data_IF_320627501734
#
_entry.id   IF_320627501734
#
_cell.length_a   1.000
_cell.length_b   1.000
_cell.length_c   1.000
_cell.angle_alpha   90.00
_cell.angle_beta   90.00
_cell.angle_gamma   90.00
#
_symmetry.space_group_name_H-M   'P 1'
#
loop_
_entity.id
_entity.type
_entity.pdbx_description
1 polymer ?
#
# COMPACT_ATOMS: atom_id res chain seq x y z
N UNK A 1 -11.07 -13.33 37.55
CA UNK A 1 -9.62 -14.42 37.13
C UNK A 1 -9.85 -13.96 36.11
N UNK A 2 -8.91 -12.84 35.40
CA UNK A 2 -9.06 -12.68 33.98
C UNK A 2 -8.66 -13.57 33.47
N UNK A 3 -8.74 -13.65 31.82
CA UNK A 3 -8.51 -14.69 30.84
C UNK A 3 -7.48 -13.99 29.98
N UNK A 4 -6.21 -14.93 30.18
CA UNK A 4 -4.56 -14.65 29.56
C UNK A 4 -5.15 -15.62 28.13
N UNK A 5 -6.22 -14.88 27.14
CA UNK A 5 -6.37 -15.61 25.92
C UNK A 5 -4.78 -14.76 24.95
N UNK A 6 -3.90 -14.73 24.83
CA UNK A 6 -3.02 -14.44 23.81
C UNK A 6 -3.49 -15.04 22.36
N UNK A 7 -4.18 -13.48 21.89
CA UNK A 7 -4.34 -13.62 20.43
C UNK A 7 -2.88 -13.59 20.00
N UNK A 8 -2.52 -14.46 19.39
CA UNK A 8 -1.09 -13.96 18.41
C UNK A 8 -1.61 -12.91 17.48
N UNK A 9 -1.23 -11.95 17.58
CA UNK A 9 -1.16 -10.64 16.90
C UNK A 9 -0.49 -11.27 15.60
N UNK A 10 -1.32 -11.86 14.68
CA UNK A 10 -0.44 -12.10 13.33
C UNK A 10 -0.05 -10.53 12.69
N UNK A 11 1.20 -11.28 12.37
CA UNK A 11 1.87 -9.92 11.79
C UNK A 11 0.91 -9.99 10.44
N UNK A 12 0.64 -8.57 9.75
CA UNK A 12 -0.15 -8.64 8.95
C UNK A 12 0.33 -8.40 7.22
N UNK A 13 2.15 -8.17 7.65
CA UNK A 13 2.92 -8.86 7.03
C UNK A 13 4.08 -9.95 6.76
N UNK A 14 3.51 -10.55 7.53
CA UNK A 14 3.89 -12.37 7.22
C UNK A 14 3.33 -12.86 6.11
N UNK A 15 4.48 -13.29 4.96
CA UNK A 15 4.45 -13.63 3.76
C UNK A 15 4.57 -15.19 3.83
N UNK A 16 4.96 -16.36 5.25
CA UNK A 16 5.43 -17.27 4.59
C UNK A 16 4.34 -18.36 4.12
N UNK A 17 2.55 -18.07 4.39
CA UNK A 17 1.94 -18.76 3.45
C UNK A 17 1.63 -18.40 1.95
N UNK A 18 1.87 -17.24 1.39
CA UNK A 18 2.11 -17.15 0.27
C UNK A 18 3.09 -17.41 -0.53
N UNK A 19 4.31 -17.24 0.49
CA UNK A 19 5.21 -17.69 -0.12
C UNK A 19 5.62 -19.59 -0.82
N UNK A 20 4.78 -20.29 0.12
CA UNK A 20 4.65 -21.41 0.14
C UNK A 20 3.62 -21.80 -0.73
N UNK A 21 2.61 -20.64 -1.00
CA UNK A 21 1.77 -21.23 -2.33
C UNK A 21 2.47 -21.10 -3.70
N UNK A 22 3.16 -19.56 -3.41
CA UNK A 22 3.70 -19.48 -4.72
C UNK A 22 4.95 -20.11 -5.17
N UNK A 23 5.74 -21.14 -4.42
CA UNK A 23 6.09 -22.73 -4.71
C UNK A 23 5.71 -23.45 -4.81
N UNK A 24 4.26 -23.39 -4.62
CA UNK A 24 3.97 -24.81 -5.02
C UNK A 24 2.95 -24.57 -6.41
N UNK A 25 2.58 -23.50 -6.57
CA UNK A 25 2.45 -23.09 -7.64
C UNK A 25 3.33 -22.80 -9.14
N UNK A 26 4.58 -22.31 -8.51
CA UNK A 26 5.63 -22.50 -9.63
C UNK A 26 5.68 -24.29 -10.23
N UNK A 27 5.83 -24.88 -9.21
CA UNK A 27 5.87 -26.37 -9.35
C UNK A 27 5.06 -26.72 -10.50
N UNK A 28 3.56 -26.61 -10.28
CA UNK A 28 2.97 -27.04 -10.92
C UNK A 28 2.69 -26.20 -12.31
N UNK A 29 3.16 -25.13 -12.58
CA UNK A 29 3.58 -24.48 -13.98
C UNK A 29 4.49 -24.78 -14.32
N UNK A 30 5.51 -25.24 -13.90
CA UNK A 30 7.20 -26.43 -14.96
C UNK A 30 6.30 -27.79 -15.42
N UNK A 31 5.76 -28.04 -14.15
CA UNK A 31 5.30 -29.51 -14.44
C UNK A 31 4.23 -29.36 -15.82
N UNK A 32 3.00 -28.40 -16.02
CA UNK A 32 2.15 -28.62 -16.88
C UNK A 32 2.63 -27.53 -18.24
N UNK A 33 4.05 -26.78 -17.92
CA UNK A 33 4.31 -26.64 -19.04
C UNK A 33 5.13 -27.45 -19.58
N UNK A 34 6.15 -28.21 -18.89
CA UNK A 34 6.76 -29.21 -19.54
C UNK A 34 6.13 -30.43 -19.89
N UNK A 35 4.89 -30.60 -20.34
CA UNK A 35 3.67 -31.37 -20.59
C UNK A 35 2.60 -30.98 -21.34
N UNK A 36 3.25 -29.67 -21.66
CA UNK A 36 2.07 -29.17 -22.24
C UNK A 36 1.83 -29.71 -23.86
N UNK A 37 2.39 -29.93 -24.51
CA UNK A 37 2.20 -30.59 -25.56
C UNK A 37 1.34 -32.39 -25.04
N UNK A 38 1.74 -32.88 -24.49
CA UNK A 38 1.27 -34.08 -24.70
C UNK A 38 0.18 -34.33 -23.66
N UNK A 39 -0.16 -33.17 -23.02
CA UNK A 39 -1.40 -33.17 -22.43
C UNK A 39 -2.48 -32.69 -23.43
N UNK A 40 -2.27 -31.72 -23.72
CA UNK A 40 -2.91 -30.82 -25.06
C UNK A 40 -3.34 -32.02 -26.26
N UNK A 41 -1.86 -32.92 -26.76
CA UNK A 41 -2.63 -34.14 -27.81
C UNK A 41 -3.30 -35.25 -27.07
N UNK A 42 -3.54 -35.51 -26.06
CA UNK A 42 -4.55 -36.32 -25.44
C UNK A 42 -5.87 -35.48 -25.21
N UNK A 43 -6.02 -34.80 -24.58
CA UNK A 43 -7.23 -33.61 -24.70
C UNK A 43 -7.55 -33.39 -25.90
N UNK A 44 -7.46 -33.05 -26.79
CA UNK A 44 -7.26 -32.91 -28.16
C UNK A 44 -7.78 -34.19 -28.98
N UNK A 45 -7.26 -35.22 -28.85
CA UNK A 45 -7.52 -36.25 -29.32
C UNK A 45 -8.62 -36.61 -28.89
N UNK A 46 -8.85 -36.62 -27.77
CA UNK A 46 -10.50 -36.89 -27.08
C UNK A 46 -12.01 -36.27 -27.11
N UNK A 47 -11.42 -34.68 -27.58
CA UNK A 47 -11.99 -33.95 -27.34
C UNK A 47 -12.78 -33.59 -29.27
N UNK A 48 -11.92 -34.50 -30.08
CA UNK A 48 -12.39 -34.37 -31.74
C UNK A 48 -13.75 -34.62 -31.48
N UNK A 49 -14.89 -34.61 -32.41
CA UNK A 49 -15.67 -34.55 -32.74
C UNK A 49 -15.54 -36.22 -34.37
N UNK A 50 -16.58 -36.25 -34.96
CA UNK A 50 -16.18 -36.88 -36.49
C UNK A 50 -15.85 -36.29 -37.00
N UNK A 51 -16.90 -35.03 -37.56
CA UNK A 51 -16.36 -34.36 -38.08
C UNK A 51 -15.33 -33.76 -38.54
N UNK A 52 -14.59 -33.27 -37.13
CA UNK A 52 -13.31 -32.67 -37.11
C UNK A 52 -12.28 -33.72 -37.28
N UNK A 53 -12.88 -34.87 -37.04
CA UNK A 53 -11.38 -36.00 -37.14
C UNK A 53 -11.57 -36.45 -38.53
N UNK A 54 -12.59 -35.91 -39.53
CA UNK A 54 -12.81 -36.39 -41.08
C UNK A 54 -11.88 -35.21 -41.78
N UNK A 55 -11.55 -33.74 -40.92
CA UNK A 55 -11.05 -32.56 -41.80
C UNK A 55 -9.09 -33.31 -41.62
N UNK A 56 -8.98 -34.20 -40.80
CA UNK A 56 -7.64 -34.30 -41.06
C UNK A 56 -7.34 -35.16 -42.61
N UNK A 57 -8.33 -35.49 -42.63
CA UNK A 57 -8.47 -36.40 -44.59
C UNK A 57 -8.76 -35.67 -45.35
N UNK A 58 -9.99 -34.76 -45.43
CA UNK A 58 -10.92 -34.59 -46.23
C UNK A 58 -9.89 -33.04 -46.70
N UNK A 59 -9.68 -32.35 -45.36
CA UNK A 59 -8.51 -30.82 -46.03
C UNK A 59 -8.10 -30.45 -44.64
N UNK A 60 -7.02 -30.77 -44.88
CA UNK A 60 -5.51 -30.87 -43.79
C UNK A 60 -5.23 -29.77 -43.21
N UNK A 61 -5.72 -28.52 -44.13
CA UNK A 61 -5.21 -26.72 -43.96
C UNK A 61 -6.26 -26.69 -43.21
N UNK A 62 -7.82 -27.02 -43.38
CA UNK A 62 -8.66 -26.78 -41.87
C UNK A 62 -8.03 -27.31 -40.67
N UNK A 63 -8.04 -28.72 -40.86
CA UNK A 63 -7.42 -29.11 -39.35
C UNK A 63 -6.40 -28.79 -38.97
N UNK A 64 -5.34 -28.61 -39.68
CA UNK A 64 -4.49 -28.00 -38.82
C UNK A 64 -4.79 -26.67 -38.27
N UNK A 65 -5.55 -25.65 -38.87
CA UNK A 65 -6.09 -24.13 -38.13
C UNK A 65 -7.04 -24.59 -36.87
N UNK A 66 -7.77 -26.20 -37.09
CA UNK A 66 -8.69 -25.90 -35.74
C UNK A 66 -7.54 -26.70 -34.86
N UNK A 67 -6.50 -27.26 -34.60
CA UNK A 67 -5.74 -27.74 -33.94
C UNK A 67 -5.29 -26.50 -33.40
N UNK A 68 -4.43 -25.51 -33.96
CA UNK A 68 -4.08 -24.37 -33.50
C UNK A 68 -4.83 -23.36 -32.91
N UNK A 69 -6.35 -23.41 -32.97
CA UNK A 69 -7.22 -22.66 -32.42
C UNK A 69 -7.44 -23.28 -31.11
N UNK A 70 -7.18 -24.53 -30.93
CA UNK A 70 -7.79 -25.46 -29.85
C UNK A 70 -6.46 -25.38 -28.67
N UNK A 71 -5.70 -25.50 -29.48
CA UNK A 71 -3.91 -25.57 -28.56
C UNK A 71 -3.98 -24.27 -27.88
N UNK A 72 -4.74 -22.61 -28.43
CA UNK A 72 -4.26 -21.74 -28.13
C UNK A 72 -5.58 -21.09 -27.14
N UNK A 73 -6.84 -22.03 -27.25
CA UNK A 73 -7.84 -21.86 -26.24
C UNK A 73 -7.32 -22.85 -24.91
N UNK A 74 -6.36 -24.06 -25.51
CA UNK A 74 -6.42 -25.19 -24.31
C UNK A 74 -5.20 -24.05 -23.10
N UNK A 75 -4.20 -23.52 -23.86
CA UNK A 75 -3.10 -22.51 -23.32
C UNK A 75 -3.92 -21.29 -22.27
N UNK A 76 -4.70 -20.56 -22.67
CA UNK A 76 -5.86 -19.91 -21.95
C UNK A 76 -6.53 -20.47 -21.25
N UNK A 77 -6.52 -21.40 -20.88
CA UNK A 77 -7.56 -22.23 -19.86
C UNK A 77 -6.90 -23.01 -18.97
N UNK A 78 -5.61 -23.43 -19.21
CA UNK A 78 -4.94 -24.07 -18.22
C UNK A 78 -3.78 -23.70 -17.70
N UNK A 79 -2.87 -22.64 -18.68
CA UNK A 79 -1.67 -21.65 -18.02
C UNK A 79 -2.05 -20.45 -17.65
N UNK A 80 -2.68 -20.21 -18.30
CA UNK A 80 -3.05 -18.11 -17.98
C UNK A 80 -3.58 -18.19 -16.66
N UNK A 81 -4.17 -18.83 -15.99
CA UNK A 81 -5.10 -18.26 -14.39
C UNK A 81 -4.00 -18.51 -13.46
N UNK A 82 -3.25 -20.19 -13.78
CA UNK A 82 -2.07 -20.46 -13.13
C UNK A 82 -0.85 -18.97 -12.79
N UNK A 83 -0.13 -18.92 -14.41
CA UNK A 83 0.61 -17.27 -14.63
C UNK A 83 -0.15 -16.11 -13.68
N UNK A 84 -1.31 -16.01 -13.55
CA UNK A 84 -1.84 -14.42 -13.10
C UNK A 84 -2.04 -15.18 -11.97
N UNK A 85 -2.42 -15.88 -11.05
CA UNK A 85 -2.23 -16.23 -9.95
C UNK A 85 -1.28 -16.20 -8.96
N UNK A 86 -0.08 -16.59 -9.92
CA UNK A 86 1.52 -16.20 -9.66
C UNK A 86 1.71 -14.94 -9.50
N UNK A 87 1.45 -14.14 -10.10
CA UNK A 87 1.92 -12.62 -10.59
C UNK A 87 1.32 -12.03 -8.96
N UNK A 88 -0.24 -12.18 -8.89
CA UNK A 88 -0.53 -12.05 -8.01
C UNK A 88 -0.09 -11.95 -6.45
N UNK A 89 0.02 -13.52 -6.36
CA UNK A 89 1.04 -13.82 -4.90
C UNK A 89 2.55 -13.54 -4.99
N UNK A 90 3.23 -12.87 -6.22
CA UNK A 90 4.17 -12.24 -6.08
C UNK A 90 4.13 -10.69 -6.04
N UNK A 91 2.98 -10.03 -6.57
CA UNK A 91 2.89 -8.49 -5.73
C UNK A 91 2.40 -8.32 -4.55
N UNK A 92 1.45 -9.39 -3.83
CA UNK A 92 1.16 -9.36 -2.37
C UNK A 92 2.62 -9.44 -1.93
N UNK A 93 3.12 -10.30 -1.88
CA UNK A 93 4.68 -10.91 -1.26
C UNK A 93 5.27 -9.66 -1.52
N UNK A 94 5.81 -9.40 -2.27
CA UNK A 94 6.81 -8.10 -2.62
C UNK A 94 6.14 -6.70 -1.93
N UNK A 95 4.82 -6.37 -1.89
CA UNK A 95 4.31 -5.29 -1.26
C UNK A 95 4.44 -5.08 0.25
N UNK A 96 4.34 -6.75 0.99
CA UNK A 96 4.34 -6.98 2.20
C UNK A 96 6.07 -7.09 2.92
N UNK A 97 6.42 -7.72 2.25
CA UNK A 97 8.25 -7.59 2.29
C UNK A 97 8.77 -6.10 2.81
N UNK A 98 8.05 -5.23 1.63
CA UNK A 98 8.37 -3.73 1.43
C UNK A 98 7.75 -3.06 2.73
N UNK A 99 6.31 -3.15 3.30
CA UNK A 99 5.76 -2.89 4.20
C UNK A 99 6.35 -2.95 5.59
N UNK A 100 6.94 -4.32 5.98
CA UNK A 100 7.64 -4.80 6.56
C UNK A 100 9.50 -4.23 6.82
N UNK A 101 9.81 -3.83 5.74
CA UNK A 101 11.25 -3.37 5.74
C UNK A 101 10.90 -1.59 5.85
N UNK A 102 9.79 -1.41 5.39
CA UNK A 102 9.86 0.33 6.04
C UNK A 102 9.23 0.15 7.42
N UNK A 103 8.62 -0.67 8.10
CA UNK A 103 8.09 -0.12 9.56
C UNK A 103 9.52 -0.81 10.35
N UNK A 104 10.07 -1.61 9.93
CA UNK A 104 11.33 -2.06 10.46
C UNK A 104 12.35 -0.90 10.56
N UNK A 105 12.37 -0.06 9.34
CA UNK A 105 13.38 1.22 8.75
C UNK A 105 12.84 2.34 9.42
N UNK A 106 11.78 2.76 9.86
CA UNK A 106 10.93 3.65 10.94
C UNK A 106 10.85 3.50 12.16
N UNK A 107 10.92 1.98 13.12
CA UNK A 107 11.51 1.42 13.93
C UNK A 107 12.68 2.00 14.36
N UNK A 108 13.77 1.59 13.36
CA UNK A 108 15.28 2.08 13.71
C UNK A 108 15.94 3.09 13.39
N UNK A 109 14.59 4.12 12.92
CA UNK A 109 15.17 5.24 12.75
C UNK A 109 15.12 5.93 14.56
N UNK A 110 13.68 5.82 14.96
CA UNK A 110 12.85 6.44 16.26
C UNK A 110 13.77 5.66 17.41
N UNK A 111 14.32 4.73 17.03
CA UNK A 111 15.67 3.98 18.01
C UNK A 111 16.63 5.18 18.47
N UNK A 112 16.76 5.72 17.06
CA UNK A 112 18.43 6.39 17.08
C UNK A 112 18.06 8.35 17.19
N UNK A 113 16.89 8.42 17.25
CA UNK A 113 16.10 9.73 17.07
C UNK A 113 14.63 9.66 17.95
N UNK A 114 15.53 9.47 19.55
CA UNK A 114 13.75 9.23 20.08
C UNK A 114 13.18 10.42 20.14
N UNK A 115 13.62 11.65 19.93
CA UNK A 115 12.59 12.93 19.84
C UNK A 115 12.21 13.04 18.79
N UNK A 116 11.96 12.64 17.97
CA UNK A 116 11.47 12.47 16.76
C UNK A 116 9.81 12.13 16.81
N UNK A 117 9.27 12.81 15.73
CA UNK A 117 7.55 12.05 15.54
C UNK A 117 7.69 11.96 13.97
N UNK A 118 7.24 10.54 13.46
CA UNK A 118 6.85 10.74 12.01
C UNK A 118 6.00 11.62 11.50
N UNK A 119 4.96 11.88 12.66
CA UNK A 119 3.40 12.58 12.11
C UNK A 119 3.81 14.50 11.44
N UNK A 120 5.25 14.59 12.52
CA UNK A 120 5.54 15.82 12.12
C UNK A 120 6.81 15.74 11.24
N UNK A 121 7.23 14.96 11.00
CA UNK A 121 8.63 14.79 9.90
C UNK A 121 7.52 14.82 8.27
N UNK A 122 6.38 13.52 8.03
CA UNK A 122 5.50 14.14 6.96
C UNK A 122 4.80 14.73 6.63
N UNK A 123 4.64 16.28 8.04
CA UNK A 123 3.87 17.70 7.61
C UNK A 123 4.79 17.83 6.78
N UNK A 124 6.42 18.19 7.60
CA UNK A 124 7.19 18.93 6.97
C UNK A 124 7.52 18.30 5.48
N UNK A 125 7.57 17.47 5.33
CA UNK A 125 7.70 16.38 4.09
C UNK A 125 6.74 17.49 2.82
N UNK A 126 5.48 17.44 3.63
CA UNK A 126 4.44 18.03 2.75
C UNK A 126 3.92 19.55 1.87
N UNK A 127 4.55 20.41 3.21
CA UNK A 127 4.00 21.56 3.24
C UNK A 127 5.71 22.58 2.94
N UNK A 128 6.98 22.03 4.01
CA UNK A 128 7.84 22.87 4.03
C UNK A 128 9.23 22.65 3.62
N UNK A 129 9.42 21.37 2.52
CA UNK A 129 10.33 20.93 1.63
C UNK A 129 10.30 22.17 0.16
N UNK A 130 11.82 22.55 0.50
CA UNK A 130 12.46 22.91 -1.19
C UNK A 130 12.41 21.60 -1.92
N UNK A 131 12.40 22.09 -3.10
CA UNK A 131 12.88 21.48 -4.53
C UNK A 131 14.00 20.94 -4.33
N UNK A 132 15.06 20.78 -3.99
CA UNK A 132 16.44 20.91 -3.68
C UNK A 132 16.42 19.90 -2.46
N UNK A 133 15.55 20.26 -1.94
CA UNK A 133 15.53 18.50 -0.52
C UNK A 133 14.77 17.35 -0.98
N UNK A 134 13.62 17.87 -1.65
CA UNK A 134 12.64 16.75 -2.67
C UNK A 134 13.82 15.75 -3.38
N UNK A 135 15.18 16.73 -4.15
CA UNK A 135 15.84 15.77 -4.90
C UNK A 135 16.73 15.03 -4.33
N UNK A 136 17.43 15.58 -3.09
CA UNK A 136 18.13 14.74 -1.97
C UNK A 136 17.29 13.23 -1.72
N UNK A 137 16.30 13.95 -0.93
CA UNK A 137 15.13 12.22 -0.61
C UNK A 137 15.18 11.48 -1.59
N UNK A 138 14.84 11.69 -3.08
CA UNK A 138 14.83 11.06 -4.19
C UNK A 138 15.81 10.52 -3.98
N UNK A 139 17.20 10.73 -4.01
CA UNK A 139 18.40 9.85 -4.11
C UNK A 139 18.70 9.46 -2.33
N UNK A 140 17.91 9.36 -1.32
CA UNK A 140 17.87 8.44 -0.77
C UNK A 140 18.08 6.95 -1.37
N UNK A 141 18.41 5.75 -0.18
CA UNK A 141 18.66 4.58 -0.78
C UNK A 141 17.73 3.88 0.23
N UNK A 142 17.34 4.35 1.21
CA UNK A 142 16.24 3.82 2.31
C UNK A 142 15.66 4.31 3.28
N UNK A 143 14.54 4.01 3.46
CA UNK A 143 13.56 4.71 4.26
C UNK A 143 13.80 5.32 5.68
N UNK A 144 15.13 4.47 6.13
CA UNK A 144 15.23 5.45 7.22
C UNK A 144 16.78 6.38 6.99
N UNK A 145 17.16 6.13 5.67
CA UNK A 145 18.27 7.50 4.89
C UNK A 145 16.90 8.58 4.69
N UNK A 146 16.35 8.75 4.16
CA UNK A 146 15.50 9.30 4.11
C UNK A 146 15.02 9.92 5.44
N UNK A 147 14.44 9.45 6.19
CA UNK A 147 13.88 9.67 7.28
C UNK A 147 14.62 10.74 8.33
N UNK A 148 15.82 9.87 7.80
CA UNK A 148 17.43 11.20 8.88
C UNK A 148 17.83 12.30 8.11
N UNK A 149 17.34 12.33 6.65
CA UNK A 149 18.07 13.83 5.66
C UNK A 149 16.42 14.39 6.31
N UNK A 150 14.75 14.22 6.41
CA UNK A 150 13.74 15.09 6.42
C UNK A 150 13.87 15.68 8.02
N UNK A 151 14.82 14.83 9.24
CA UNK A 151 14.85 15.09 10.51
C UNK A 151 15.83 16.37 10.47
N UNK A 152 16.63 16.26 9.43
CA UNK A 152 18.29 16.90 9.44
C UNK A 152 17.25 18.20 9.14
N UNK A 153 16.66 18.33 8.22
CA UNK A 153 16.20 19.48 7.25
C UNK A 153 15.26 20.39 8.66
N UNK A 154 14.32 19.21 8.75
CA UNK A 154 13.86 19.71 10.03
C UNK A 154 14.20 20.71 11.27
N UNK A 155 15.34 19.84 11.77
CA UNK A 155 15.87 20.51 12.83
C UNK A 155 16.49 21.96 12.55
N UNK A 156 17.12 21.79 11.41
CA UNK A 156 17.95 23.22 10.89
C UNK A 156 16.90 24.29 10.40
N UNK A 157 15.77 23.67 10.26
CA UNK A 157 14.50 24.63 9.78
C UNK A 157 13.88 25.36 11.58
N UNK A 158 14.18 24.53 12.48
CA UNK A 158 14.41 24.99 13.79
C UNK A 158 13.73 24.06 14.75
N UNK A 159 14.50 23.40 15.68
CA UNK A 159 14.02 23.48 16.94
C UNK A 159 13.78 25.02 17.62
N UNK A 160 12.73 25.69 16.97
CA UNK A 160 11.78 26.59 17.87
C UNK A 160 10.81 25.84 18.92
N UNK A 161 11.31 25.54 19.80
CA UNK A 161 10.02 25.55 20.85
C UNK A 161 9.33 26.77 20.73
N UNK A 162 8.19 26.60 20.17
CA UNK A 162 7.04 27.61 20.33
C UNK A 162 6.34 27.07 21.92
N UNK A 163 7.33 27.17 23.03
CA UNK A 163 6.95 27.47 24.39
C UNK A 163 5.68 28.37 24.12
N UNK A 164 4.78 27.67 24.28
CA UNK A 164 3.71 28.39 24.99
C UNK A 164 4.16 29.10 26.05
N UNK A 165 4.31 30.55 25.53
CA UNK A 165 4.76 31.48 26.54
C UNK A 165 2.92 32.04 26.76
N UNK A 166 2.52 31.11 27.31
CA UNK A 166 0.98 31.59 28.61
C UNK A 166 1.24 32.48 29.13
N UNK A 167 1.34 33.43 29.40
CA UNK A 167 1.42 34.64 30.37
C UNK A 167 0.12 34.12 31.38
N UNK A 168 0.62 33.06 32.52
CA UNK A 168 0.28 33.15 33.78
C UNK A 168 -0.21 34.51 34.05
N UNK A 169 -1.44 34.71 34.10
CA UNK A 169 -2.05 35.99 35.13
C UNK A 169 -3.03 35.20 35.70
N UNK A 170 -2.52 34.72 36.91
CA UNK A 170 -3.20 34.56 38.23
C UNK A 170 -4.86 35.62 38.29
N UNK A 171 -5.97 35.19 38.65
CA UNK A 171 -7.05 35.26 39.03
C UNK A 171 -6.52 36.33 40.69
N UNK A 172 -7.16 37.07 40.96
CA UNK A 172 -7.39 37.76 42.40
C UNK A 172 -8.24 38.61 41.97
N UNK A 173 -9.48 37.89 42.34
CA UNK A 173 -10.72 39.19 43.12
C UNK A 173 -10.42 40.15 44.23
N UNK A 174 -10.73 41.15 44.76
CA UNK A 174 -12.45 41.59 44.29
C UNK A 174 -12.42 42.84 45.25
N UNK A 175 -13.24 43.72 44.51
CA UNK A 175 -14.07 44.64 45.29
C UNK A 175 -14.65 45.70 44.47
N UNK A 176 -16.17 45.27 45.08
CA UNK A 176 -17.89 45.27 44.22
C UNK A 176 -17.65 46.73 44.89
N UNK A 177 -19.08 47.45 44.32
CA UNK A 177 -19.67 49.03 44.50
C UNK A 177 -19.15 50.06 43.95
N UNK A 178 -19.82 50.45 43.36
CA UNK A 178 -21.63 51.16 43.50
C UNK A 178 -21.68 51.76 42.13
N UNK A 179 -22.91 51.59 41.26
CA UNK A 179 -24.15 52.64 40.92
C UNK A 179 -23.33 53.20 39.72
N UNK A 180 -24.26 53.30 38.67
CA UNK A 180 -25.16 54.12 38.46
C UNK A 180 -25.30 54.45 36.73
N UNK A 181 -27.27 53.70 36.69
CA UNK A 181 -27.24 54.30 35.37
C UNK A 181 -27.51 54.25 33.57
N UNK A 182 -28.14 53.62 33.36
CA UNK A 182 -29.33 53.62 32.48
C UNK A 182 -29.73 53.01 31.37
N UNK A 183 -31.02 52.36 31.44
CA UNK A 183 -31.52 51.98 30.30
C UNK A 183 -31.40 51.34 28.92
N UNK A 184 -31.32 50.00 28.21
CA UNK A 184 -31.72 49.86 27.12
C UNK A 184 -33.35 50.69 27.11
N UNK A 185 -33.37 51.52 25.52
CA UNK A 185 -34.05 51.14 24.66
C UNK A 185 -33.75 51.62 23.39
N UNK A 186 -35.21 51.13 22.32
CA UNK A 186 -35.52 52.16 21.15
C UNK A 186 -34.52 52.46 20.05
N UNK A 187 -34.75 51.20 18.65
CA UNK A 187 -35.48 51.30 17.67
C UNK A 187 -34.62 52.19 16.59
N UNK A 188 -34.42 51.22 15.48
CA UNK A 188 -34.53 51.51 14.05
C UNK A 188 -35.19 52.88 13.76
N UNK A 189 -35.01 53.70 13.15
CA UNK A 189 -35.80 53.98 11.76
C UNK A 189 -34.60 54.24 10.51
N UNK A 190 -35.39 53.65 9.45
CA UNK A 190 -34.66 54.25 8.52
C UNK A 190 -34.92 55.57 7.80
N UNK A 191 -33.86 56.38 6.84
CA UNK A 191 -34.37 56.58 5.40
C UNK A 191 -32.80 57.36 5.07
N UNK A 192 -33.12 57.61 3.59
CA UNK A 192 -33.05 58.34 2.56
C UNK A 192 -31.30 59.04 2.41
N UNK A 193 -30.68 59.12 1.39
CA UNK A 193 -30.66 59.10 0.28
C UNK A 193 -29.24 59.25 -0.08
#
# INVERSE_FOLDING_TARGET
MDENNPELKKDPDDTSIEEYQLGELQKELEETTGALDSNFIEDFSNSLSEDESALAYQDLKKFLALYEEKKKAYIEEKLLPLQQKGEELSHSINTKKTNKQIRSDEEAFLIEHPDANLDVLQAFMDNDMTKAEEKALREAKSVKEGLGLVYNFWKQRGQVPKEKDLPKKLDASHAVDEEDSLALDVSLPANRR
#
